data_IF_760957583048
#
_entry.id   IF_760957583048
#
_cell.length_a   1.000
_cell.length_b   1.000
_cell.length_c   1.000
_cell.angle_alpha   90.00
_cell.angle_beta   90.00
_cell.angle_gamma   90.00
#
_symmetry.space_group_name_H-M   'P 1'
#
loop_
_entity.id
_entity.type
_entity.pdbx_description
1 polymer ?
#
# COMPACT_ATOMS: atom_id res chain seq x y z
N UNK A 1 -10.76 6.52 4.03
CA UNK A 1 -10.94 5.11 4.06
C UNK A 1 -10.25 4.51 5.27
N UNK A 2 -10.51 3.55 5.50
CA UNK A 2 -10.29 2.63 6.63
C UNK A 2 -8.40 2.36 6.79
N UNK A 3 -7.85 2.63 6.25
CA UNK A 3 -6.29 2.44 6.02
C UNK A 3 -5.80 3.36 7.26
N UNK A 4 -4.55 2.65 8.19
CA UNK A 4 -3.85 3.24 9.16
C UNK A 4 -2.46 3.19 8.99
N UNK A 5 -1.40 3.90 10.28
CA UNK A 5 -0.05 3.50 10.08
C UNK A 5 0.10 2.14 10.78
N UNK A 6 0.39 1.31 9.78
CA UNK A 6 0.99 -0.14 9.98
C UNK A 6 0.20 -1.26 9.10
N UNK A 7 -1.00 -0.82 8.49
CA UNK A 7 -1.73 -1.74 7.49
C UNK A 7 -0.76 -1.65 6.34
N UNK A 8 -1.17 -2.69 5.56
CA UNK A 8 -0.83 -3.44 4.05
C UNK A 8 -2.06 -2.83 3.31
N UNK A 9 -1.56 -2.30 2.14
CA UNK A 9 -2.47 -1.40 1.30
C UNK A 9 -2.20 -1.56 -0.12
N UNK A 10 -2.80 -2.18 -1.09
CA UNK A 10 -3.01 -2.32 -2.55
C UNK A 10 -3.36 -0.60 -3.08
N UNK A 11 -2.42 -0.33 -4.37
CA UNK A 11 -2.64 0.74 -4.63
C UNK A 11 -3.63 0.63 -5.96
N UNK A 12 -4.69 1.22 -6.09
CA UNK A 12 -6.02 0.74 -6.77
C UNK A 12 -5.85 1.62 -8.12
N UNK A 13 -5.20 2.74 -8.17
CA UNK A 13 -5.18 3.37 -9.20
C UNK A 13 -4.20 5.07 -8.92
N UNK A 14 -3.13 5.59 -9.58
CA UNK A 14 -1.96 6.15 -8.90
C UNK A 14 -2.19 7.21 -10.20
N UNK A 15 -3.00 8.43 -10.45
CA UNK A 15 -2.46 9.01 -11.86
C UNK A 15 -1.33 10.23 -11.01
N UNK A 16 -1.01 9.63 -10.03
CA UNK A 16 -0.12 10.61 -9.72
C UNK A 16 1.63 9.56 -9.85
N UNK A 17 1.59 8.69 -9.70
CA UNK A 17 2.47 7.79 -9.80
C UNK A 17 2.38 6.17 -9.96
N UNK A 18 2.12 6.43 -11.33
CA UNK A 18 1.83 4.92 -12.31
C UNK A 18 2.48 3.92 -11.95
N UNK A 19 3.69 3.98 -11.50
CA UNK A 19 4.40 2.54 -11.17
C UNK A 19 4.36 1.97 -10.20
N UNK A 20 3.15 2.76 -9.13
CA UNK A 20 3.21 2.06 -8.11
C UNK A 20 1.51 1.34 -7.93
N UNK A 21 1.00 1.21 -9.13
CA UNK A 21 -0.62 1.31 -9.71
C UNK A 21 -0.16 -0.69 -9.35
N UNK A 22 -1.12 -0.92 -8.51
CA UNK A 22 -1.31 -2.53 -8.05
C UNK A 22 -0.17 -2.65 -7.18
N UNK A 23 0.49 -1.73 -6.38
CA UNK A 23 1.98 -2.17 -5.89
C UNK A 23 1.16 -2.23 -4.52
N UNK A 24 1.66 -3.27 -3.48
CA UNK A 24 1.47 -3.48 -2.11
C UNK A 24 2.38 -2.84 -1.62
N UNK A 25 1.55 -1.53 -0.65
CA UNK A 25 2.29 -0.74 0.32
C UNK A 25 2.24 -0.93 1.97
N UNK A 26 3.10 -0.68 2.27
CA UNK A 26 2.93 0.33 4.03
C UNK A 26 2.47 1.28 4.13
N UNK A 27 1.54 1.17 4.73
CA UNK A 27 1.26 2.70 5.39
C UNK A 27 2.01 3.18 6.47
N UNK A 28 2.53 4.53 6.97
CA UNK A 28 3.81 4.85 7.52
C UNK A 28 3.54 5.61 8.15
N UNK A 29 2.43 6.95 7.77
CA UNK A 29 1.39 7.83 8.57
C UNK A 29 0.73 8.59 7.49
N UNK A 30 -0.01 9.72 8.35
CA UNK A 30 -0.71 10.41 7.51
C UNK A 30 0.75 11.82 7.09
N UNK A 31 0.39 12.06 5.34
CA UNK A 31 0.63 13.10 4.50
C UNK A 31 -0.01 14.40 5.08
N UNK A 32 0.89 15.10 4.45
CA UNK A 32 0.24 16.48 3.74
C UNK A 32 -1.24 16.08 2.66
N UNK A 33 -2.17 16.97 2.93
CA UNK A 33 -2.39 17.16 1.94
C UNK A 33 -2.67 17.35 0.75
N UNK A 34 -2.95 16.45 -0.47
CA UNK A 34 -3.13 17.22 -1.41
C UNK A 34 -3.74 18.28 -2.24
N UNK A 35 -3.51 18.68 -3.02
CA UNK A 35 -3.99 20.06 -3.57
C UNK A 35 -5.18 19.01 -4.83
N UNK A 36 -6.59 19.04 -4.66
CA UNK A 36 -7.55 18.62 -5.20
C UNK A 36 -7.76 17.30 -5.40
N UNK A 37 -7.17 16.03 -4.02
CA UNK A 37 -7.30 14.52 -3.48
C UNK A 37 -7.65 14.78 -2.52
N UNK A 38 -7.20 15.90 -1.71
CA UNK A 38 -7.53 15.44 -0.35
C UNK A 38 -6.42 15.04 0.84
N UNK A 39 -6.80 14.55 2.23
CA UNK A 39 -5.89 13.55 2.97
C UNK A 39 -5.20 12.70 2.18
N UNK A 40 -4.09 12.10 2.71
CA UNK A 40 -3.29 11.42 2.26
C UNK A 40 -2.05 10.53 3.50
N UNK A 41 -1.77 9.23 3.00
CA UNK A 41 -0.84 8.84 3.68
C UNK A 41 0.71 8.73 3.28
N UNK A 42 1.51 8.90 4.07
CA UNK A 42 3.42 8.25 3.32
C UNK A 42 3.39 6.70 3.54
N UNK A 43 3.69 6.42 2.19
CA UNK A 43 3.43 4.66 2.02
C UNK A 43 5.03 4.09 1.47
N UNK A 44 5.48 2.96 2.02
CA UNK A 44 6.68 2.68 1.55
C UNK A 44 6.35 1.26 0.75
N UNK A 45 7.27 0.66 -0.18
CA UNK A 45 7.53 -0.44 -0.71
C UNK A 45 8.89 -0.76 -1.14
N UNK A 46 8.75 -1.75 -1.87
CA UNK A 46 10.19 -2.59 -1.89
C UNK A 46 10.70 -1.91 -2.96
N UNK A 47 9.77 -1.35 -4.26
CA UNK A 47 10.32 -0.76 -5.45
C UNK A 47 10.72 0.79 -5.34
N UNK A 48 9.89 1.48 -4.57
CA UNK A 48 10.10 2.75 -3.67
C UNK A 48 11.72 2.86 -3.28
N UNK A 49 11.52 2.00 -2.16
CA UNK A 49 13.09 1.63 -1.79
C UNK A 49 14.31 1.53 -2.93
N UNK A 50 14.10 0.99 -3.94
CA UNK A 50 15.15 0.34 -4.70
C UNK A 50 15.00 1.52 -5.68
N UNK A 51 13.85 2.28 -5.55
CA UNK A 51 14.14 3.53 -6.49
C UNK A 51 15.28 5.00 -5.53
N UNK A 52 15.42 4.71 -4.58
CA UNK A 52 15.83 5.60 -3.23
C UNK A 52 15.17 6.88 -2.89
N UNK A 53 13.60 6.02 -2.76
CA UNK A 53 12.84 6.85 -2.02
C UNK A 53 11.92 6.28 -0.84
N UNK A 54 12.52 6.85 0.45
CA UNK A 54 12.19 6.77 1.89
C UNK A 54 10.49 6.15 1.96
N UNK A 55 9.73 6.81 1.30
CA UNK A 55 8.34 6.66 1.53
C UNK A 55 7.49 7.60 -0.04
N UNK A 56 6.77 7.61 -0.57
CA UNK A 56 6.02 8.50 -1.08
C UNK A 56 4.78 8.79 -0.81
N UNK A 57 3.84 9.80 -0.48
CA UNK A 57 2.54 10.31 -0.09
C UNK A 57 1.42 9.52 -1.49
N UNK A 58 0.55 9.00 -0.69
CA UNK A 58 -0.62 8.40 -1.49
C UNK A 58 -1.99 9.33 -1.09
N UNK A 59 -2.51 9.92 -1.83
CA UNK A 59 -3.91 10.03 -1.58
C UNK A 59 -4.87 9.39 -1.32
N UNK A 60 -5.82 9.72 0.14
CA UNK A 60 -6.63 8.53 1.09
C UNK A 60 -7.27 7.68 0.03
N UNK A 61 -7.93 8.04 -1.24
CA UNK A 61 -8.82 7.72 -2.17
C UNK A 61 -7.87 6.49 -2.92
N UNK A 62 -6.79 6.07 -3.31
CA UNK A 62 -5.82 5.24 -3.36
C UNK A 62 -5.57 3.91 -3.12
N UNK A 63 -5.13 3.91 -1.38
CA UNK A 63 -4.95 2.65 -1.19
C UNK A 63 -6.48 2.50 -0.91
N UNK A 64 -6.43 0.73 -1.24
CA UNK A 64 -7.44 -0.40 -0.09
C UNK A 64 -6.28 -1.26 0.51
N UNK A 65 -6.99 -1.16 2.00
CA UNK A 65 -6.65 -1.98 2.66
C UNK A 65 -6.74 -3.91 2.70
N UNK A 66 -5.82 -4.26 2.62
CA UNK A 66 -5.69 -5.95 2.14
C UNK A 66 -6.37 -6.94 3.07
N UNK A 67 -6.62 -6.22 4.45
CA UNK A 67 -6.69 -6.41 5.61
C UNK A 67 -8.22 -7.48 5.36
N UNK A 68 -7.82 -9.20 5.13
CA UNK A 68 -8.99 -10.17 4.86
C UNK A 68 -8.53 -11.44 4.48
N UNK A 69 -6.75 -11.71 4.37
CA UNK A 69 -6.30 -12.74 4.06
C UNK A 69 -5.43 -13.52 5.73
N UNK A 70 -5.94 -14.48 5.94
CA UNK A 70 -4.78 -15.27 7.42
C UNK A 70 -3.82 -14.93 7.00
N UNK A 71 -2.36 -14.19 7.28
CA UNK A 71 -1.15 -14.95 7.30
C UNK A 71 -0.80 -15.91 7.97
N UNK A 72 -1.82 -16.54 8.13
CA UNK A 72 -1.35 -17.89 8.77
C UNK A 72 -1.91 -19.12 8.64
N UNK A 73 -2.62 -19.12 7.16
CA UNK A 73 -2.65 -20.25 6.66
C UNK A 73 -1.36 -20.98 6.28
N UNK A 74 -0.80 -21.09 6.73
CA UNK A 74 0.25 -22.41 6.37
C UNK A 74 -0.75 -23.04 5.17
N UNK A 75 -0.41 -22.81 4.01
CA UNK A 75 -1.26 -23.78 3.10
C UNK A 75 -0.14 -24.97 3.07
N UNK A 76 0.19 -26.45 3.93
CA UNK A 76 0.45 -27.31 3.58
C UNK A 76 -0.15 -28.32 2.86
N UNK A 77 -0.05 -27.98 1.24
CA UNK A 77 -0.69 -29.36 0.42
C UNK A 77 1.21 -30.04 0.17
N UNK A 78 0.85 -31.07 0.99
CA UNK A 78 1.38 -32.34 0.73
C UNK A 78 0.75 -32.78 -0.13
N UNK A 79 0.91 -32.53 -1.39
CA UNK A 79 0.43 -33.72 -2.44
C UNK A 79 1.08 -35.29 -2.92
N UNK A 80 1.01 -35.92 -1.74
CA UNK A 80 1.61 -37.14 -2.16
C UNK A 80 0.77 -38.21 -3.54
N UNK A 81 1.80 -38.17 -4.51
CA UNK A 81 1.01 -38.72 -5.34
C UNK A 81 1.64 -39.93 -5.62
#
# INVERSE_FOLDING_TARGET
MNVKPGDLAIVRSSDVCPEIHGAIVEVLSASAPFKGYGPGWNCTCASMRDAGFAHLPIPDSMPKPISGVPVHDEQLDEVIA
#
